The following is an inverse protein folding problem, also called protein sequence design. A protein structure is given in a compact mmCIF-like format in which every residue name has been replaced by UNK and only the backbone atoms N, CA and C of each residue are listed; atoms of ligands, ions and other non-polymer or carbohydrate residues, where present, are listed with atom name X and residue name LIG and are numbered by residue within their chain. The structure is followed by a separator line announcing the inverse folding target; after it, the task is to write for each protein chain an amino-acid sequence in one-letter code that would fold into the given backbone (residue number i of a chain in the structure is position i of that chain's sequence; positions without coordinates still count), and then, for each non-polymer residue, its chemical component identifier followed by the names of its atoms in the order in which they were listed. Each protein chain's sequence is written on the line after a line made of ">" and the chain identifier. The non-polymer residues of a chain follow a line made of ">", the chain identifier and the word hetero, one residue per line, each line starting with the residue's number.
data_IF_980514074052
#
_entry.id   IF_980514074052
#
_cell.length_a   1.000
_cell.length_b   1.000
_cell.length_c   1.000
_cell.angle_alpha   90.00
_cell.angle_beta   90.00
_cell.angle_gamma   90.00
#
_symmetry.space_group_name_H-M   'P 1'
#
loop_
_entity.id
_entity.type
_entity.pdbx_description
1 polymer ?
#
# COMPACT_ATOMS: atom_id res chain seq x y z
N UNK A 1 15.04 27.06 -7.46
CA UNK A 1 14.90 26.94 -5.66
C UNK A 1 16.44 26.62 -5.34
N UNK A 2 17.10 27.13 -4.09
CA UNK A 2 18.41 27.13 -3.21
C UNK A 2 17.37 25.79 -2.65
N UNK A 3 18.09 24.64 -2.14
CA UNK A 3 17.54 23.73 -1.01
C UNK A 3 18.07 24.07 0.11
N UNK A 4 17.63 24.17 1.15
CA UNK A 4 18.16 24.68 2.64
C UNK A 4 19.36 23.15 3.23
N UNK A 5 20.34 23.53 3.86
CA UNK A 5 20.76 22.02 4.46
C UNK A 5 19.87 21.04 5.20
N UNK A 6 18.99 21.44 6.01
CA UNK A 6 17.76 20.72 6.34
C UNK A 6 17.19 19.62 5.20
N UNK A 7 16.44 20.53 4.33
CA UNK A 7 15.99 19.84 3.22
C UNK A 7 17.09 18.44 2.81
N UNK A 8 18.26 19.18 2.07
CA UNK A 8 19.50 18.04 2.46
C UNK A 8 19.07 16.86 2.77
N UNK A 9 19.27 17.17 4.20
CA UNK A 9 20.01 16.26 5.46
C UNK A 9 18.43 15.08 5.22
N UNK A 10 16.77 15.97 4.99
CA UNK A 10 15.71 15.63 5.15
C UNK A 10 15.99 14.06 3.91
N UNK A 11 16.04 14.52 3.00
CA UNK A 11 16.25 14.05 1.42
C UNK A 11 17.12 12.73 1.47
N UNK A 12 18.03 12.81 2.56
CA UNK A 12 18.65 11.54 2.57
C UNK A 12 18.24 10.61 3.66
N UNK A 13 17.38 11.15 4.18
CA UNK A 13 16.82 9.87 5.07
C UNK A 13 15.75 8.60 4.28
N UNK A 14 16.06 7.62 4.83
CA UNK A 14 15.79 6.38 4.46
C UNK A 14 14.60 5.58 5.13
N UNK A 15 13.27 5.82 4.97
CA UNK A 15 11.97 4.93 5.93
C UNK A 15 12.35 3.46 6.09
N UNK A 16 12.22 3.54 7.64
CA UNK A 16 11.97 1.99 7.71
C UNK A 16 11.10 1.41 7.53
N UNK A 17 11.42 0.24 6.74
CA UNK A 17 10.29 -0.84 5.89
C UNK A 17 10.14 -1.93 6.97
N UNK A 18 8.54 -2.80 7.30
CA UNK A 18 8.47 -3.74 7.81
C UNK A 18 9.16 -4.94 7.27
N UNK A 19 9.89 -5.45 7.79
CA UNK A 19 10.33 -6.84 7.81
C UNK A 19 9.20 -7.50 6.98
N UNK A 20 8.38 -8.03 7.05
CA UNK A 20 7.41 -8.70 5.82
C UNK A 20 7.48 -8.10 4.41
N UNK A 21 7.82 -7.13 4.41
CA UNK A 21 8.03 -6.25 3.19
C UNK A 21 9.17 -6.31 2.10
N UNK A 22 10.33 -6.87 3.04
CA UNK A 22 11.75 -7.13 2.59
C UNK A 22 12.16 -8.08 2.37
N UNK A 23 12.05 -8.58 0.76
CA UNK A 23 12.31 -9.66 -0.10
C UNK A 23 11.03 -10.13 -0.34
N UNK A 24 11.21 -11.59 -0.87
CA UNK A 24 9.96 -12.20 -1.26
C UNK A 24 8.51 -12.34 -0.40
N UNK A 25 7.38 -12.14 -0.82
CA UNK A 25 6.40 -11.79 -0.30
C UNK A 25 5.10 -12.88 -0.72
N UNK A 26 4.52 -13.79 0.31
CA UNK A 26 3.53 -14.28 -0.21
C UNK A 26 2.48 -13.91 0.99
N UNK A 27 0.93 -14.02 0.51
CA UNK A 27 0.00 -13.36 0.38
C UNK A 27 -0.99 -14.32 1.38
N UNK A 28 -1.08 -14.41 2.59
CA UNK A 28 -2.05 -15.63 3.03
C UNK A 28 -3.65 -15.08 3.55
N UNK A 29 -4.47 -15.45 2.98
CA UNK A 29 -6.12 -14.86 3.07
C UNK A 29 -6.38 -15.58 4.84
N UNK A 30 -7.08 -14.74 5.38
CA UNK A 30 -7.95 -14.75 6.52
C UNK A 30 -9.07 -15.27 6.27
N UNK A 31 -9.69 -14.54 7.61
CA UNK A 31 -11.62 -14.52 7.42
C UNK A 31 -12.03 -13.86 6.62
N UNK A 32 -13.58 -14.10 5.65
CA UNK A 32 -14.12 -13.28 5.56
C UNK A 32 -14.42 -12.36 6.17
N UNK A 33 -14.56 -11.24 5.60
CA UNK A 33 -15.20 -9.80 6.20
C UNK A 33 -16.75 -9.67 5.94
N UNK A 34 -17.42 -9.04 7.07
CA UNK A 34 -18.79 -7.81 6.58
C UNK A 34 -18.95 -6.71 6.95
N UNK A 35 -20.01 -5.67 6.72
CA UNK A 35 -20.00 -4.26 7.05
C UNK A 35 -20.58 -4.36 8.66
N UNK A 36 -20.00 -3.16 8.84
CA UNK A 36 -20.17 -2.94 10.30
C UNK A 36 -22.06 -2.94 10.39
N UNK A 37 -22.46 -2.19 9.78
CA UNK A 37 -23.85 -2.20 9.47
C UNK A 37 -24.72 -2.22 8.06
N UNK A 38 -25.97 -2.55 8.02
CA UNK A 38 -26.26 -2.59 6.69
C UNK A 38 -26.13 -3.54 5.78
N UNK A 39 -26.13 -5.21 6.22
CA UNK A 39 -25.33 -5.77 5.60
C UNK A 39 -25.81 -6.55 4.05
N UNK A 40 -27.27 -6.32 4.25
CA UNK A 40 -27.93 -7.38 3.29
C UNK A 40 -27.92 -6.26 1.98
N UNK A 41 -27.97 -4.49 2.18
CA UNK A 41 -28.20 -4.00 1.24
C UNK A 41 -26.99 -3.61 0.69
N UNK A 42 -25.32 -3.70 1.36
CA UNK A 42 -23.98 -3.32 1.29
C UNK A 42 -23.97 -4.44 0.25
N UNK A 43 -24.33 -5.78 0.97
CA UNK A 43 -24.60 -6.72 -0.38
C UNK A 43 -24.46 -6.86 -1.38
N UNK A 44 -25.41 -6.37 -1.70
CA UNK A 44 -26.61 -6.28 -2.95
C UNK A 44 -25.45 -5.44 -3.44
N UNK A 45 -25.00 -3.93 -3.36
CA UNK A 45 -24.41 -2.67 -4.08
C UNK A 45 -23.16 -3.52 -4.63
N UNK A 46 -22.14 -4.33 -3.68
CA UNK A 46 -21.07 -4.46 -4.02
C UNK A 46 -20.96 -6.25 -4.38
N UNK A 47 -21.73 -7.11 -5.23
CA UNK A 47 -21.64 -8.44 -5.29
C UNK A 47 -20.21 -9.18 -5.70
N UNK A 48 -19.10 -8.50 -6.23
CA UNK A 48 -17.94 -9.30 -6.64
C UNK A 48 -17.19 -8.68 -5.11
N UNK A 49 -17.04 -7.92 -4.45
CA UNK A 49 -16.05 -7.63 -3.56
C UNK A 49 -16.71 -7.50 -1.97
N UNK A 50 -17.87 -7.72 -1.76
CA UNK A 50 -18.26 -7.71 -0.34
C UNK A 50 -17.86 -9.36 0.33
N UNK A 51 -17.19 -9.30 1.48
CA UNK A 51 -17.03 -10.20 2.09
C UNK A 51 -15.69 -10.37 1.98
N UNK A 52 -14.68 -9.61 1.07
CA UNK A 52 -13.58 -10.50 0.83
C UNK A 52 -12.78 -10.51 2.01
N UNK A 53 -11.52 -11.88 1.92
CA UNK A 53 -10.78 -12.00 3.63
C UNK A 53 -9.82 -10.84 3.84
N UNK A 54 -9.49 -11.09 5.11
CA UNK A 54 -8.39 -10.04 5.23
C UNK A 54 -7.22 -10.97 5.00
N UNK A 55 -6.00 -10.00 4.45
CA UNK A 55 -4.68 -10.51 4.26
C UNK A 55 -3.67 -10.71 5.05
N UNK A 56 -3.02 -11.34 5.22
CA UNK A 56 -1.62 -11.49 5.92
C UNK A 56 -0.13 -11.71 5.04
N UNK A 57 0.74 -10.38 4.87
CA UNK A 57 1.67 -11.08 4.08
C UNK A 57 2.83 -11.93 5.08
N UNK A 58 3.23 -12.89 4.60
CA UNK A 58 4.38 -13.72 5.43
C UNK A 58 5.51 -14.34 3.90
N UNK A 59 6.79 -14.53 4.44
CA UNK A 59 7.96 -14.65 4.08
C UNK A 59 7.45 -15.13 2.67
N UNK A 60 7.64 -14.97 1.10
CA UNK A 60 7.82 -15.98 -0.04
C UNK A 60 9.39 -16.15 -0.39
N UNK A 61 8.82 -17.48 -1.26
CA UNK A 61 10.28 -17.80 -1.51
C UNK A 61 10.49 -17.16 -2.68
N UNK A 62 9.55 -16.69 -3.79
CA UNK A 62 10.07 -16.10 -4.81
C UNK A 62 9.59 -14.48 -5.41
N UNK A 63 9.94 -13.68 -6.10
CA UNK A 63 9.66 -12.48 -6.04
C UNK A 63 9.34 -12.68 -7.58
N UNK A 64 8.00 -12.94 -7.95
CA UNK A 64 7.41 -12.27 -9.44
C UNK A 64 6.78 -10.46 -9.42
N UNK A 65 8.42 -9.84 -10.21
CA UNK A 65 8.18 -8.90 -10.06
C UNK A 65 7.85 -8.77 -11.60
N UNK A 66 6.36 -8.27 -12.10
CA UNK A 66 6.06 -7.76 -13.60
C UNK A 66 6.20 -6.42 -13.84
N UNK A 67 6.47 -5.56 -15.50
CA UNK A 67 6.22 -4.56 -15.27
C UNK A 67 5.27 -3.97 -15.84
N UNK A 68 4.53 -2.65 -14.80
CA UNK A 68 2.90 -2.55 -14.33
C UNK A 68 3.14 -0.88 -14.49
N UNK A 69 2.18 -0.63 -15.55
CA UNK A 69 1.67 1.30 -15.67
C UNK A 69 0.98 1.19 -14.07
N UNK A 70 1.04 2.52 -12.98
CA UNK A 70 0.48 2.64 -11.90
C UNK A 70 0.03 3.76 -12.35
N UNK A 71 -1.10 4.55 -11.99
CA UNK A 71 -1.70 5.85 -11.68
C UNK A 71 -2.13 5.82 -10.09
N UNK A 72 -1.57 7.30 -9.81
CA UNK A 72 -1.41 7.72 -8.48
C UNK A 72 -2.20 8.77 -7.91
N UNK A 73 -3.56 8.43 -7.24
CA UNK A 73 -4.53 9.97 -7.17
C UNK A 73 -4.42 10.12 -5.67
N UNK A 74 -3.74 12.06 -5.45
CA UNK A 74 -3.66 12.03 -4.04
C UNK A 74 -5.14 13.11 -3.81
N UNK A 75 -6.67 12.68 -3.08
CA UNK A 75 -7.34 13.02 -2.89
C UNK A 75 -7.50 13.88 -1.79
N UNK A 76 -8.41 14.88 -1.72
CA UNK A 76 -8.73 15.72 -0.15
C UNK A 76 -7.91 16.32 -0.04
N UNK A 77 -7.85 16.85 0.99
CA UNK A 77 -6.76 18.16 1.98
C UNK A 77 -5.43 17.75 1.57
N UNK A 78 -4.34 18.82 2.21
CA UNK A 78 -2.45 18.03 2.11
C UNK A 78 -2.39 17.44 3.49
N UNK A 79 -1.73 16.26 3.18
CA UNK A 79 -1.14 15.43 4.60
C UNK A 79 0.27 15.58 4.42
N UNK A 80 0.69 15.81 5.59
CA UNK A 80 2.41 15.48 5.77
C UNK A 80 2.70 13.95 5.56
N UNK A 81 3.97 13.87 4.22
CA UNK A 81 3.63 12.01 4.32
C UNK A 81 3.59 11.57 2.55
N UNK A 82 2.30 12.55 1.74
CA UNK A 82 1.69 11.89 0.92
C UNK A 82 3.22 11.32 -0.35
N UNK A 83 4.10 12.57 -0.76
CA UNK A 83 5.13 12.41 -0.94
C UNK A 83 6.03 10.90 -1.16
N UNK A 84 5.84 10.49 0.08
CA UNK A 84 6.98 8.90 0.70
C UNK A 84 6.10 7.82 0.68
N UNK A 85 4.72 7.93 0.36
CA UNK A 85 3.66 7.53 -0.20
C UNK A 85 4.07 6.66 -1.86
N UNK A 86 4.20 8.16 -2.72
CA UNK A 86 4.44 7.74 -3.86
C UNK A 86 6.52 7.76 -4.34
N UNK A 87 6.92 7.70 -3.41
CA UNK A 87 7.94 7.42 -3.32
C UNK A 87 8.33 5.88 -2.77
N UNK A 88 7.61 5.06 -2.20
CA UNK A 88 7.58 3.86 -1.67
C UNK A 88 6.88 3.05 -2.81
N UNK A 89 5.70 3.56 -3.70
CA UNK A 89 4.98 2.95 -4.94
C UNK A 89 5.74 2.71 -5.87
N UNK A 90 6.50 4.18 -5.81
CA UNK A 90 8.06 3.46 -7.04
C UNK A 90 8.90 3.10 -7.07
N UNK A 91 9.19 2.72 -5.73
CA UNK A 91 10.80 2.15 -5.46
C UNK A 91 10.03 0.26 -5.53
N UNK A 92 8.84 0.46 -5.35
CA UNK A 92 8.35 -1.24 -5.40
C UNK A 92 8.01 -1.40 -6.71
N UNK A 93 7.58 -1.07 -7.58
CA UNK A 93 7.43 -1.11 -8.95
C UNK A 93 8.50 -1.08 -10.28
N UNK A 94 10.08 -0.79 -9.65
CA UNK A 94 11.32 -0.67 -10.69
C UNK A 94 11.38 -1.89 -10.49
#
# INVERSE_FOLDING_TARGET
>A
MEKSALQQARAAYQPKMPKALQGAVKVKEGEPTQSVDNQEEIKKLFPNTYGMPLVEFVPGEENEMKSMNVGVILSGGQAPGGHNVICGIFDAIK
#
